data_IF_158223140785
#
_entry.id   IF_158223140785
#
_cell.length_a   1.000
_cell.length_b   1.000
_cell.length_c   1.000
_cell.angle_alpha   90.00
_cell.angle_beta   90.00
_cell.angle_gamma   90.00
#
_symmetry.space_group_name_H-M   'P 1'
#
loop_
_entity.id
_entity.type
_entity.pdbx_description
1 polymer ?
#
# COMPACT_ATOMS: atom_id res chain seq x y z
N UNK A 1 -14.35 -8.60 1.82
CA UNK A 1 -13.01 -8.41 1.36
C UNK A 1 -12.68 -7.23 2.67
N UNK A 2 -11.10 -7.65 3.31
CA UNK A 2 -10.53 -6.62 4.02
C UNK A 2 -9.71 -5.97 3.38
N UNK A 3 -9.79 -4.78 4.21
CA UNK A 3 -8.85 -3.48 3.62
C UNK A 3 -7.47 -3.88 3.91
N UNK A 4 -6.31 -3.67 3.09
CA UNK A 4 -4.96 -4.02 3.21
C UNK A 4 -4.22 -3.74 4.92
N UNK A 5 -5.12 -2.36 5.11
CA UNK A 5 -4.88 -1.90 7.03
C UNK A 5 -5.56 -3.51 7.88
N UNK A 6 -6.75 -3.71 7.80
CA UNK A 6 -6.82 -4.75 8.62
C UNK A 6 -6.42 -6.36 8.39
N UNK A 7 -6.12 -6.33 7.30
CA UNK A 7 -4.89 -7.66 7.00
C UNK A 7 -3.71 -7.18 7.81
N UNK A 8 -2.77 -6.41 7.52
CA UNK A 8 -1.78 -6.03 7.90
C UNK A 8 -2.46 -5.77 10.34
N UNK A 9 -3.18 -5.21 10.62
CA UNK A 9 -3.18 -5.42 12.07
C UNK A 9 -3.15 -6.82 12.37
N UNK A 10 -3.84 -7.76 11.41
CA UNK A 10 -3.98 -9.46 11.71
C UNK A 10 -2.87 -9.64 11.81
N UNK A 11 -1.99 -9.21 11.24
CA UNK A 11 -0.75 -9.78 11.11
C UNK A 11 -0.12 -9.56 12.14
N UNK A 12 0.14 -8.01 13.02
CA UNK A 12 0.46 -7.92 13.89
C UNK A 12 0.18 -8.81 15.29
N UNK A 13 -1.53 -9.01 15.27
CA UNK A 13 -1.94 -9.52 16.35
C UNK A 13 -1.15 -11.44 16.61
N UNK A 14 -1.04 -11.42 15.28
CA UNK A 14 -1.30 -13.09 14.94
C UNK A 14 0.11 -13.49 15.82
N UNK A 15 -0.18 -14.65 17.03
CA UNK A 15 1.19 -14.68 17.69
C UNK A 15 2.12 -15.64 17.25
N UNK A 16 2.25 -16.82 15.94
CA UNK A 16 3.28 -16.80 15.50
C UNK A 16 3.62 -17.19 14.20
N UNK A 17 4.40 -17.36 13.26
CA UNK A 17 5.21 -17.34 12.14
C UNK A 17 3.53 -17.97 11.35
N UNK A 18 3.43 -19.01 11.70
CA UNK A 18 2.77 -19.85 10.88
C UNK A 18 1.43 -19.30 10.81
N UNK A 19 0.63 -18.63 12.06
CA UNK A 19 -0.51 -17.68 11.71
C UNK A 19 -0.66 -16.58 11.02
N UNK A 20 0.73 -15.93 10.93
CA UNK A 20 0.32 -15.10 9.66
C UNK A 20 0.89 -15.31 8.30
N UNK A 21 1.54 -16.48 8.09
CA UNK A 21 1.66 -17.20 6.79
C UNK A 21 -0.09 -17.25 6.44
N UNK A 22 -0.75 -17.52 7.07
CA UNK A 22 -2.14 -18.34 6.78
C UNK A 22 -2.97 -17.14 6.75
N UNK A 23 -2.63 -15.77 7.21
CA UNK A 23 -3.39 -14.78 6.81
C UNK A 23 -2.74 -14.13 5.59
N UNK A 24 -1.57 -14.17 5.66
CA UNK A 24 -1.33 -13.55 3.99
C UNK A 24 -1.67 -14.82 3.20
N UNK A 25 -1.89 -15.71 3.08
CA UNK A 25 -2.30 -16.93 2.20
C UNK A 25 -3.76 -16.36 1.98
N UNK A 26 -4.75 -16.91 2.98
CA UNK A 26 -6.69 -16.46 3.24
C UNK A 26 -6.64 -15.38 1.89
N UNK A 27 -5.91 -14.26 2.90
CA UNK A 27 -6.16 -12.50 2.04
C UNK A 27 -5.53 -12.50 0.38
N UNK A 28 -4.90 -13.86 0.06
CA UNK A 28 -3.95 -13.42 -1.29
C UNK A 28 -4.83 -12.79 -2.70
N UNK A 29 -3.83 -11.99 -3.27
CA UNK A 29 -4.84 -11.48 -4.16
C UNK A 29 -4.15 -10.64 -5.20
N UNK A 30 -4.15 -10.31 -6.52
CA UNK A 30 -3.15 -9.90 -7.25
C UNK A 30 -2.55 -8.09 -6.89
N UNK A 31 -3.41 -7.62 -6.13
CA UNK A 31 -3.40 -6.01 -5.82
C UNK A 31 -2.68 -6.58 -4.22
N UNK A 32 -2.68 -7.07 -3.92
CA UNK A 32 -1.96 -7.21 -2.53
C UNK A 32 -0.53 -7.73 -2.84
N UNK A 33 -0.43 -8.61 -3.71
CA UNK A 33 1.25 -9.02 -4.52
C UNK A 33 1.71 -8.17 -5.25
N UNK A 34 0.95 -7.32 -5.92
CA UNK A 34 1.39 -6.20 -6.31
C UNK A 34 2.06 -4.87 -5.26
N UNK A 35 1.05 -4.73 -4.45
CA UNK A 35 1.35 -3.74 -3.24
C UNK A 35 3.20 -4.16 -2.49
N UNK A 36 3.21 -5.78 -2.21
CA UNK A 36 4.75 -6.23 -2.04
C UNK A 36 5.57 -6.39 -3.06
N UNK A 37 5.25 -6.17 -4.39
CA UNK A 37 6.21 -6.11 -5.30
C UNK A 37 6.53 -4.23 -5.00
N UNK A 38 6.05 -3.77 -4.96
CA UNK A 38 6.30 -2.11 -5.20
C UNK A 38 6.89 -1.78 -3.75
N UNK A 39 6.37 -2.30 -2.84
CA UNK A 39 7.63 -2.20 -1.57
C UNK A 39 8.60 -2.32 -1.27
N UNK A 40 8.93 -4.09 -1.79
CA UNK A 40 10.37 -5.00 -1.90
C UNK A 40 11.26 -4.93 -3.00
N UNK A 41 10.54 -4.21 -4.36
CA UNK A 41 11.51 -4.25 -5.48
C UNK A 41 12.69 -2.85 -5.00
N UNK A 42 13.14 -3.35 -5.16
CA UNK A 42 14.85 -2.16 -4.84
C UNK A 42 14.97 -1.32 -5.83
N UNK A 43 14.54 -1.69 -7.18
CA UNK A 43 14.78 -0.93 -8.22
C UNK A 43 13.19 0.31 -8.29
N UNK A 44 12.35 -0.28 -7.78
CA UNK A 44 11.45 0.61 -7.61
C UNK A 44 11.85 1.72 -6.96
N UNK A 45 11.57 3.09 -7.29
CA UNK A 45 11.70 4.61 -6.24
C UNK A 45 10.69 5.39 -6.49
N UNK A 46 9.33 5.70 -5.72
CA UNK A 46 8.64 6.51 -5.81
C UNK A 46 9.07 8.50 -5.85
N UNK A 47 8.83 8.33 -6.61
CA UNK A 47 8.94 10.10 -7.49
C UNK A 47 7.89 11.03 -6.91
N UNK A 48 7.42 11.10 -5.90
CA UNK A 48 6.03 12.08 -5.91
C UNK A 48 6.32 12.61 -4.33
N UNK A 49 6.41 13.95 -4.08
CA UNK A 49 6.40 14.59 -2.66
C UNK A 49 4.86 14.41 -2.01
N UNK A 50 5.27 13.94 -0.67
CA UNK A 50 3.84 13.81 0.06
C UNK A 50 2.91 15.16 0.19
N UNK A 51 1.99 15.66 -0.36
CA UNK A 51 1.32 16.78 0.39
C UNK A 51 0.54 16.89 1.61
N UNK A 52 0.12 17.72 2.54
CA UNK A 52 -0.75 17.56 3.36
C UNK A 52 -1.93 17.25 3.32
N UNK A 53 -2.58 16.79 3.70
CA UNK A 53 -4.21 15.81 3.60
C UNK A 53 -4.75 16.14 4.65
N UNK A 54 -6.14 15.83 4.74
CA UNK A 54 -6.67 15.57 5.78
C UNK A 54 -7.02 14.15 5.58
N UNK A 55 -6.51 13.95 7.16
CA UNK A 55 -7.39 12.33 7.30
C UNK A 55 -8.96 11.87 7.28
N UNK A 56 -9.15 10.93 6.50
CA UNK A 56 -10.86 10.77 6.37
C UNK A 56 -11.45 10.15 7.48
N UNK A 57 -12.69 10.51 7.85
CA UNK A 57 -13.03 10.64 9.14
C UNK A 57 -14.08 9.64 9.10
N UNK A 58 -14.74 9.03 7.59
CA UNK A 58 -15.68 7.53 7.95
C UNK A 58 -15.22 6.44 8.21
N UNK A 59 -15.82 5.55 8.57
CA UNK A 59 -15.67 4.26 9.19
C UNK A 59 -14.92 3.06 7.84
N UNK A 60 -13.76 2.43 8.81
CA UNK A 60 -13.28 1.53 7.31
C UNK A 60 -14.98 1.03 6.63
N UNK A 61 -14.59 0.87 5.34
CA UNK A 61 -15.50 0.44 4.27
C UNK A 61 -16.26 1.00 3.75
N UNK A 62 -16.83 2.24 4.07
CA UNK A 62 -17.33 3.51 3.81
C UNK A 62 -16.82 4.65 3.48
N UNK A 63 -15.35 4.22 2.55
CA UNK A 63 -14.43 5.71 1.92
C UNK A 63 -14.68 5.58 0.47
N UNK A 64 -14.42 6.38 -0.21
CA UNK A 64 -14.67 6.80 -1.71
C UNK A 64 -13.79 6.05 -2.74
N UNK A 65 -12.59 5.67 -2.14
CA UNK A 65 -11.78 4.16 -2.44
C UNK A 65 -11.11 3.51 -1.76
N UNK A 66 -10.62 2.68 -2.05
CA UNK A 66 -9.57 1.37 -1.08
C UNK A 66 -7.78 1.46 -1.91
N UNK A 67 -7.37 1.15 -1.45
CA UNK A 67 -5.84 0.42 -1.34
C UNK A 67 -5.58 0.00 -2.24
N UNK A 68 -6.68 -1.52 -2.43
CA UNK A 68 -6.37 -2.17 -3.38
C UNK A 68 -7.16 -2.00 -4.42
N UNK A 69 -7.62 -1.24 -4.95
CA UNK A 69 -8.17 -0.86 -5.98
C UNK A 69 -7.23 0.16 -6.19
N UNK A 70 -6.50 0.95 -5.93
CA UNK A 70 -5.59 2.10 -6.13
C UNK A 70 -4.34 1.41 -6.77
N UNK A 71 -4.00 0.38 -6.34
CA UNK A 71 -2.74 0.12 -6.38
C UNK A 71 -2.20 -0.31 -8.26
N UNK A 72 -2.75 -0.30 -8.77
CA UNK A 72 -2.63 -0.23 -10.30
C UNK A 72 -2.44 0.95 -10.79
N UNK A 73 -2.79 1.81 -10.18
CA UNK A 73 -2.74 2.92 -10.66
C UNK A 73 -1.49 3.98 -9.97
N UNK A 74 -0.48 2.99 -8.57
CA UNK A 74 0.10 3.71 -8.76
C UNK A 74 1.69 3.98 -9.34
N UNK A 75 1.50 3.46 -10.26
CA UNK A 75 3.20 3.50 -11.28
C UNK A 75 2.88 5.14 -12.14
N UNK A 76 1.84 5.86 -11.34
CA UNK A 76 2.15 7.75 -11.64
C UNK A 76 2.53 8.37 -10.74
N UNK A 77 3.63 7.63 -9.71
CA UNK A 77 4.16 8.37 -8.56
C UNK A 77 5.25 7.35 -8.87
N UNK A 78 5.57 6.36 -9.70
CA UNK A 78 7.26 5.54 -10.06
C UNK A 78 8.04 6.67 -10.54
N UNK A 79 9.04 6.31 -10.17
CA UNK A 79 10.53 7.24 -11.00
C UNK A 79 10.76 6.23 -12.46
N UNK A 80 10.56 7.38 -13.22
CA UNK A 80 11.29 7.45 -14.41
C UNK A 80 10.03 5.98 -15.25
N UNK A 81 9.05 6.15 -14.36
CA UNK A 81 7.70 5.31 -15.16
C UNK A 81 7.50 6.10 -16.58
N UNK A 82 7.65 5.47 -18.00
CA UNK A 82 7.12 5.80 -19.06
C UNK A 82 5.73 6.38 -19.34
N UNK A 83 5.06 5.37 -18.50
CA UNK A 83 3.44 5.99 -18.71
C UNK A 83 3.56 7.20 -17.86
N UNK A 84 3.91 7.87 -16.66
CA UNK A 84 4.13 9.25 -16.37
C UNK A 84 4.87 10.29 -16.64
N UNK A 85 5.32 9.57 -17.52
CA UNK A 85 6.50 10.98 -17.91
C UNK A 85 6.60 12.34 -17.89
N UNK A 86 4.52 12.23 -18.72
CA UNK A 86 4.05 13.67 -19.03
C UNK A 86 3.41 14.11 -17.20
N UNK A 87 3.80 13.84 -16.47
CA UNK A 87 3.07 14.55 -15.40
C UNK A 87 4.68 15.29 -14.42
N UNK A 88 3.70 16.34 -14.15
CA UNK A 88 4.92 17.05 -13.69
C UNK A 88 4.64 16.71 -11.79
N UNK A 89 5.87 17.43 -11.41
CA UNK A 89 5.58 17.26 -9.33
C UNK A 89 4.20 17.77 -9.37
N UNK A 90 4.21 18.88 -9.47
CA UNK A 90 3.00 19.44 -9.28
C UNK A 90 1.65 18.63 -9.44
N UNK A 91 1.27 17.69 -10.64
CA UNK A 91 0.52 17.41 -10.70
C UNK A 91 0.42 16.12 -10.01
N UNK A 92 1.54 15.37 -9.54
CA UNK A 92 1.67 13.85 -8.94
C UNK A 92 0.84 14.59 -7.32
N UNK A 93 1.85 15.59 -6.73
CA UNK A 93 0.97 15.99 -5.74
C UNK A 93 -0.22 16.22 -5.50
N UNK A 94 -0.51 16.81 -6.47
CA UNK A 94 -2.39 17.01 -6.74
C UNK A 94 -3.73 15.73 -6.77
N UNK A 95 -2.80 14.88 -7.37
CA UNK A 95 -3.28 13.26 -7.68
C UNK A 95 -3.63 12.69 -5.92
N UNK A 96 -1.97 12.65 -5.85
CA UNK A 96 -2.40 11.94 -4.33
C UNK A 96 -2.44 12.59 -3.16
N UNK A 97 -3.13 14.04 -3.36
CA UNK A 97 -3.48 13.92 -2.30
C UNK A 97 -4.98 14.12 -2.02
N UNK A 98 -5.71 13.83 -3.78
CA UNK A 98 -7.06 13.54 -3.78
C UNK A 98 -7.65 11.91 -3.25
N UNK A 99 -6.12 10.71 -3.83
CA UNK A 99 -6.18 9.61 -3.62
C UNK A 99 -6.05 9.46 -1.64
N UNK A 100 -5.62 10.28 -1.17
CA UNK A 100 -5.10 10.00 0.35
C UNK A 100 -6.27 10.32 0.70
N UNK A 101 -7.06 11.17 0.81
CA UNK A 101 -8.04 12.08 1.46
C UNK A 101 -9.45 11.11 1.48
N UNK A 102 -9.38 10.26 -0.44
CA UNK A 102 -10.15 9.43 -0.37
C UNK A 102 -10.21 8.06 0.28
N UNK A 103 -9.10 7.85 0.71
CA UNK A 103 -9.14 6.41 1.60
C UNK A 103 -9.76 6.37 3.27
N UNK A 104 -9.66 5.32 3.65
CA UNK A 104 -9.28 5.31 4.80
C UNK A 104 -8.53 5.34 5.95
N UNK A 105 -8.01 6.61 6.83
CA UNK A 105 -7.04 7.20 7.18
C UNK A 105 -5.84 5.94 7.40
N UNK A 106 -6.09 4.64 7.91
CA UNK A 106 -5.55 3.92 7.77
C UNK A 106 -4.26 3.38 6.71
N UNK A 107 -5.43 3.37 5.88
CA UNK A 107 -4.29 3.21 4.48
C UNK A 107 -3.86 4.01 3.76
N UNK A 108 -4.26 5.67 4.18
CA UNK A 108 -3.42 6.46 3.58
C UNK A 108 -2.22 6.27 3.98
N UNK A 109 -2.11 6.22 5.82
CA UNK A 109 -0.63 6.07 6.35
C UNK A 109 0.06 4.64 5.40
N UNK A 110 -0.91 3.82 5.38
CA UNK A 110 0.18 2.55 4.38
C UNK A 110 0.46 2.87 3.13
N UNK A 111 -0.26 3.88 2.42
CA UNK A 111 0.14 4.46 0.98
C UNK A 111 1.43 5.85 1.08
N UNK A 112 1.35 6.39 2.40
CA UNK A 112 2.54 6.98 2.22
C UNK A 112 3.49 6.32 2.64
N UNK A 113 3.23 5.05 3.64
CA UNK A 113 4.75 4.32 4.12
C UNK A 113 5.23 3.59 2.87
N UNK A 114 4.63 3.17 1.89
CA UNK A 114 4.52 2.36 0.74
C UNK A 114 5.57 3.54 -0.44
N UNK A 115 5.06 4.35 -0.24
CA UNK A 115 6.55 5.84 -0.89
C UNK A 115 7.16 5.75 -0.25
N UNK A 116 7.90 5.62 0.99
CA UNK A 116 8.43 6.03 1.69
C UNK A 116 9.58 4.47 1.92
N UNK A 117 8.79 3.37 1.35
CA UNK A 117 9.60 2.16 1.48
C UNK A 117 9.83 1.59 2.58
N UNK A 118 8.50 1.83 3.44
CA UNK A 118 9.16 1.49 5.10
C UNK A 118 7.30 1.31 5.88
N UNK A 119 6.36 0.56 5.18
CA UNK A 119 5.34 0.28 6.06
C UNK A 119 4.73 0.48 7.52
N UNK A 120 5.92 0.03 8.02
CA UNK A 120 5.99 -0.07 9.75
C UNK A 120 5.51 -1.27 10.41
N UNK A 121 4.74 -1.87 9.60
CA UNK A 121 3.78 -3.24 10.10
C UNK A 121 4.84 -4.08 11.19
N UNK A 122 4.68 -4.51 11.95
CA UNK A 122 5.36 -5.80 12.81
C UNK A 122 5.23 -7.11 12.44
N UNK A 123 6.26 -7.40 12.23
CA UNK A 123 6.16 -9.08 12.49
C UNK A 123 6.31 -9.33 10.48
N UNK A 124 5.91 -8.45 9.82
CA UNK A 124 5.80 -8.47 8.17
C UNK A 124 7.24 -8.06 7.46
N UNK A 125 7.57 -8.59 6.60
CA UNK A 125 9.06 -8.08 5.61
C UNK A 125 8.90 -9.04 4.56
N UNK A 126 9.86 -9.24 3.87
CA UNK A 126 9.73 -9.74 2.68
C UNK A 126 9.71 -11.67 2.71
N UNK A 127 10.79 -11.58 3.46
CA UNK A 127 10.78 -13.11 3.65
C UNK A 127 9.65 -14.00 3.76
N UNK A 128 8.54 -13.66 4.74
CA UNK A 128 7.53 -13.77 5.10
C UNK A 128 6.59 -13.90 3.80
N UNK A 129 6.49 -12.64 3.25
CA UNK A 129 5.79 -12.79 1.85
C UNK A 129 6.43 -13.94 0.83
N UNK A 130 7.45 -13.79 0.79
CA UNK A 130 7.82 -15.25 -0.49
C UNK A 130 7.51 -16.30 0.01
N UNK A 131 7.69 -16.33 1.52
CA UNK A 131 7.22 -17.53 2.39
C UNK A 131 5.74 -18.53 1.94
N UNK A 132 5.04 -16.96 2.63
CA UNK A 132 3.96 -17.12 2.52
C UNK A 132 3.00 -17.63 0.73
N UNK A 133 3.94 -16.77 -0.03
CA UNK A 133 3.19 -17.36 -1.39
C UNK A 133 4.12 -17.77 -2.67
N UNK A 134 5.14 -18.37 -2.00
CA UNK A 134 6.10 -20.10 -2.19
C UNK A 134 7.29 -18.93 -3.35
N UNK A 135 7.73 -17.82 -3.50
CA UNK A 135 8.21 -16.97 -4.02
C UNK A 135 9.95 -17.34 -4.00
#
# INVERSE_FOLDING_TARGET
MLLFSEIFEQIEIAVDKKSRIEILQKNDSLSLREFFRLLYDDNIEFDVEIPKYRPAIEPAGLNFTYLHSEVKKLYRFIKNEPRAVMLTPKKKSEILVVILESLHKDEAKLLIGLINKDIGVRHLNEALVKEAYSL
#
